data_IF_204700100783
#
_entry.id   IF_204700100783
#
_cell.length_a   1.000
_cell.length_b   1.000
_cell.length_c   1.000
_cell.angle_alpha   90.00
_cell.angle_beta   90.00
_cell.angle_gamma   90.00
#
_symmetry.space_group_name_H-M   'P 1'
#
loop_
_entity.id
_entity.type
_entity.pdbx_description
1 polymer ?
#
# COMPACT_ATOMS: atom_id res chain seq x y z
N UNK A 1 -90.73 5.05 18.94
CA UNK A 1 -90.37 5.39 17.43
C UNK A 1 -88.54 5.45 17.56
N UNK A 2 -87.53 5.13 16.74
CA UNK A 2 -86.37 5.11 15.78
C UNK A 2 -85.29 5.40 17.16
N UNK A 3 -85.00 5.14 17.76
CA UNK A 3 -83.54 5.51 18.32
C UNK A 3 -82.27 3.90 18.68
N UNK A 4 -82.81 3.06 18.17
CA UNK A 4 -82.07 1.56 18.07
C UNK A 4 -81.59 1.26 16.96
N UNK A 5 -81.22 1.53 15.51
CA UNK A 5 -81.24 0.83 14.08
C UNK A 5 -80.09 1.41 13.27
N UNK A 6 -79.32 2.54 14.36
CA UNK A 6 -78.11 2.96 13.50
C UNK A 6 -76.92 2.73 13.52
N UNK A 7 -76.57 1.35 14.41
CA UNK A 7 -74.99 1.14 15.10
C UNK A 7 -74.51 -0.12 14.45
N UNK A 8 -75.10 -1.23 14.06
CA UNK A 8 -74.63 -2.11 13.48
C UNK A 8 -74.69 -2.32 11.62
N UNK A 9 -74.53 -1.56 11.36
CA UNK A 9 -74.04 -1.09 9.72
C UNK A 9 -72.53 -0.24 9.51
N UNK A 10 -72.28 0.11 10.05
CA UNK A 10 -70.85 0.74 10.42
C UNK A 10 -69.58 -0.08 10.92
N UNK A 11 -69.70 -1.57 10.71
CA UNK A 11 -68.67 -1.98 11.01
C UNK A 11 -68.44 -3.11 10.17
N UNK A 12 -68.57 -2.95 9.22
CA UNK A 12 -68.54 -4.12 8.18
C UNK A 12 -67.92 -3.46 6.97
N UNK A 13 -67.19 -2.38 6.69
CA UNK A 13 -66.19 -2.16 5.76
C UNK A 13 -65.20 -0.94 5.98
N UNK A 14 -64.48 -2.26 6.62
CA UNK A 14 -62.69 -1.80 7.05
C UNK A 14 -61.80 -2.79 6.46
N UNK A 15 -61.69 -3.18 4.99
CA UNK A 15 -60.91 -4.67 4.54
C UNK A 15 -61.14 -4.27 3.45
N UNK A 16 -59.85 -3.96 3.27
CA UNK A 16 -58.52 -4.29 1.93
C UNK A 16 -58.34 -2.99 1.12
N UNK A 17 -57.51 -1.63 1.77
CA UNK A 17 -56.25 -1.88 1.11
C UNK A 17 -55.00 -1.39 1.70
N UNK A 18 -54.36 -2.25 2.22
CA UNK A 18 -52.90 -1.76 2.64
C UNK A 18 -52.43 -1.79 1.09
N UNK A 19 -52.13 -1.05 0.33
CA UNK A 19 -51.06 -1.00 -0.56
C UNK A 19 -49.89 -0.51 0.31
N UNK A 20 -49.10 -1.80 0.52
CA UNK A 20 -47.53 -1.82 0.35
C UNK A 20 -47.07 -1.21 -1.10
N UNK A 21 -46.60 0.41 -0.67
CA UNK A 21 -46.16 1.00 -2.03
C UNK A 21 -44.22 0.24 -1.20
N UNK A 22 -44.37 -0.62 -2.51
CA UNK A 22 -42.82 -0.75 -2.43
C UNK A 22 -42.46 -0.06 -3.15
N UNK A 23 -42.10 1.27 -2.50
CA UNK A 23 -41.04 2.36 -3.39
C UNK A 23 -40.05 1.25 -3.57
N UNK A 24 -39.02 1.60 -4.39
CA UNK A 24 -37.89 1.09 -5.54
C UNK A 24 -36.61 1.05 -4.49
N UNK A 25 -36.88 1.61 -3.55
CA UNK A 25 -35.42 1.69 -2.94
C UNK A 25 -35.23 0.69 -1.49
N UNK A 26 -35.79 -0.14 -1.50
CA UNK A 26 -36.14 -1.61 -0.79
C UNK A 26 -35.41 -2.44 -1.17
N UNK A 27 -35.62 -2.53 -2.57
CA UNK A 27 -34.86 -3.65 -3.50
C UNK A 27 -33.93 -3.08 -3.86
N UNK A 28 -32.56 -3.57 -3.12
CA UNK A 28 -31.17 -3.46 -4.09
C UNK A 28 -31.39 -3.94 -5.30
N UNK A 29 -31.58 -3.14 -6.54
CA UNK A 29 -31.06 -3.92 -7.94
C UNK A 29 -30.07 -4.28 -8.58
N UNK A 30 -29.25 -5.37 -8.55
CA UNK A 30 -28.34 -5.86 -9.09
C UNK A 30 -27.58 -4.84 -10.15
N UNK A 31 -26.94 -4.66 -10.37
CA UNK A 31 -26.37 -3.65 -11.49
C UNK A 31 -26.12 -4.25 -12.28
N UNK A 32 -26.24 -4.19 -14.00
CA UNK A 32 -25.48 -5.15 -14.79
C UNK A 32 -23.64 -4.82 -14.93
N UNK A 33 -23.14 -5.48 -16.27
CA UNK A 33 -21.99 -5.45 -16.66
C UNK A 33 -21.94 -4.11 -17.54
N UNK A 34 -22.75 -3.90 -18.24
CA UNK A 34 -22.89 -2.47 -18.83
C UNK A 34 -23.15 -1.57 -17.99
N UNK A 35 -23.71 -1.60 -17.04
CA UNK A 35 -23.98 -0.06 -15.83
C UNK A 35 -22.30 -0.21 -15.09
N UNK A 36 -21.87 -1.43 -14.98
CA UNK A 36 -20.09 -1.26 -14.57
C UNK A 36 -19.18 -0.77 -15.23
N UNK A 37 -19.50 -1.32 -16.34
CA UNK A 37 -18.77 -0.53 -17.64
C UNK A 37 -18.62 1.03 -17.52
N UNK A 38 -19.87 1.71 -17.74
CA UNK A 38 -19.97 2.61 -17.75
C UNK A 38 -19.68 3.82 -16.43
N UNK A 39 -19.94 3.51 -15.14
CA UNK A 39 -19.24 3.80 -14.37
C UNK A 39 -17.67 3.69 -14.13
N UNK A 40 -17.08 2.55 -14.88
CA UNK A 40 -15.62 2.78 -15.18
C UNK A 40 -15.30 3.60 -15.96
N UNK A 41 -15.81 3.73 -17.26
CA UNK A 41 -15.17 4.94 -17.87
C UNK A 41 -15.70 6.44 -17.44
N UNK A 42 -16.67 6.16 -16.53
CA UNK A 42 -17.08 7.67 -16.33
C UNK A 42 -15.73 8.17 -15.34
N UNK A 43 -15.42 7.01 -14.51
CA UNK A 43 -14.53 7.61 -13.33
C UNK A 43 -12.71 7.37 -13.96
N UNK A 44 -12.29 6.73 -15.02
CA UNK A 44 -11.35 6.84 -16.04
C UNK A 44 -11.39 8.35 -16.72
N UNK A 45 -12.43 8.77 -17.22
CA UNK A 45 -12.36 9.79 -17.84
C UNK A 45 -12.71 10.86 -17.12
N UNK A 46 -12.78 10.81 -15.77
CA UNK A 46 -12.79 12.26 -15.00
C UNK A 46 -11.47 12.55 -14.15
N UNK A 47 -11.13 11.38 -13.79
CA UNK A 47 -9.87 11.40 -12.64
C UNK A 47 -8.84 10.61 -13.24
N UNK A 48 -8.21 9.89 -14.15
CA UNK A 48 -7.35 9.40 -14.63
C UNK A 48 -6.03 10.27 -15.17
N UNK A 49 -5.01 10.03 -14.49
CA UNK A 49 -3.87 11.05 -14.80
C UNK A 49 -3.07 10.85 -16.61
N UNK A 50 -3.42 9.75 -16.87
CA UNK A 50 -3.21 9.83 -18.50
C UNK A 50 -3.91 9.81 -19.66
N UNK A 51 -5.17 10.44 -18.96
CA UNK A 51 -6.54 10.29 -19.47
C UNK A 51 -6.19 10.82 -21.04
N UNK A 52 -5.55 11.67 -21.60
CA UNK A 52 -5.09 11.98 -22.79
C UNK A 52 -4.41 11.49 -23.80
N UNK A 53 -3.54 10.25 -22.95
CA UNK A 53 -2.81 8.96 -23.53
C UNK A 53 -4.13 8.03 -23.96
N UNK A 54 -5.27 8.45 -24.02
CA UNK A 54 -5.82 6.60 -24.15
C UNK A 54 -7.22 7.86 -25.21
N UNK A 55 -7.28 7.39 -26.28
CA UNK A 55 -8.31 8.01 -27.07
C UNK A 55 -9.92 7.60 -26.72
N UNK A 56 -10.19 6.50 -26.40
CA UNK A 56 -11.61 6.29 -25.97
C UNK A 56 -12.04 6.72 -25.20
N UNK A 57 -11.08 7.45 -23.75
CA UNK A 57 -11.32 8.27 -22.86
C UNK A 57 -11.59 9.83 -23.09
N UNK A 58 -11.58 9.99 -24.20
CA UNK A 58 -11.90 11.50 -24.91
C UNK A 58 -13.52 12.13 -24.48
N UNK A 59 -13.74 13.04 -24.37
CA UNK A 59 -15.09 13.39 -24.15
C UNK A 59 -16.03 13.95 -25.21
N UNK A 60 -15.79 13.56 -26.48
CA UNK A 60 -16.42 13.45 -27.65
C UNK A 60 -16.59 12.29 -28.37
N UNK A 61 -15.36 10.94 -27.82
CA UNK A 61 -15.43 9.91 -28.57
C UNK A 61 -16.79 9.07 -29.15
N UNK A 62 -17.71 9.65 -28.26
CA UNK A 62 -19.08 8.99 -29.21
C UNK A 62 -20.08 9.95 -29.42
N UNK A 63 -20.44 9.41 -30.83
CA UNK A 63 -22.16 10.37 -31.27
C UNK A 63 -23.12 10.25 -31.14
N UNK A 64 -23.43 8.97 -30.36
CA UNK A 64 -24.55 8.72 -29.72
C UNK A 64 -24.41 7.37 -28.56
N UNK A 65 -25.29 7.64 -27.56
CA UNK A 65 -25.33 6.60 -26.54
C UNK A 65 -25.40 4.78 -27.41
N UNK A 66 -26.14 4.93 -28.52
CA UNK A 66 -26.19 3.30 -29.22
C UNK A 66 -24.84 2.97 -29.42
N UNK A 67 -23.97 4.07 -29.86
CA UNK A 67 -22.01 4.00 -29.82
C UNK A 67 -21.35 3.62 -29.16
N UNK A 68 -21.81 4.51 -27.89
CA UNK A 68 -21.28 4.16 -26.47
C UNK A 68 -21.59 2.79 -25.76
N UNK A 69 -23.05 2.17 -25.77
CA UNK A 69 -23.12 1.10 -25.62
C UNK A 69 -22.83 -0.14 -25.83
N UNK A 70 -22.45 0.36 -27.13
CA UNK A 70 -21.83 -1.32 -28.20
C UNK A 70 -20.49 -1.37 -27.68
N UNK A 71 -20.12 -0.13 -27.65
CA UNK A 71 -18.41 0.10 -27.07
C UNK A 71 -18.02 -0.93 -25.56
N UNK A 72 -19.27 -0.65 -25.07
CA UNK A 72 -19.26 -0.92 -23.49
C UNK A 72 -19.26 -2.72 -23.38
N UNK A 73 -20.25 -3.11 -24.62
CA UNK A 73 -20.66 -4.53 -25.01
C UNK A 73 -19.87 -5.30 -25.21
N UNK A 74 -18.75 -4.39 -25.84
CA UNK A 74 -17.94 -5.25 -26.79
C UNK A 74 -16.88 -5.82 -26.08
N UNK A 75 -16.57 -5.31 -24.63
CA UNK A 75 -15.75 -6.46 -23.49
C UNK A 75 -16.60 -7.20 -22.94
N UNK A 76 -15.90 -8.44 -22.68
CA UNK A 76 -16.26 -9.51 -21.57
C UNK A 76 -16.59 -9.59 -20.35
N UNK A 77 -15.67 -8.44 -19.88
CA UNK A 77 -16.21 -8.16 -18.33
C UNK A 77 -15.67 -6.77 -17.74
N UNK A 78 -16.52 -5.91 -17.04
CA UNK A 78 -15.92 -4.83 -16.39
C UNK A 78 -14.16 -4.50 -16.19
N UNK A 79 -13.27 -5.75 -15.63
CA UNK A 79 -11.76 -6.12 -15.50
C UNK A 79 -11.49 -6.10 -17.06
N UNK A 80 -11.61 -6.60 -17.71
CA UNK A 80 -11.09 -6.55 -19.14
C UNK A 80 -11.06 -5.20 -19.81
N UNK A 81 -12.50 -4.03 -19.60
CA UNK A 81 -12.50 -3.04 -19.83
C UNK A 81 -11.97 -1.87 -19.42
N UNK A 82 -11.76 -2.07 -18.46
CA UNK A 82 -10.63 -1.16 -16.97
C UNK A 82 -9.11 -1.15 -17.82
N UNK A 83 -8.79 -2.81 -18.21
CA UNK A 83 -7.83 -2.51 -18.75
C UNK A 83 -7.43 -2.18 -19.94
N UNK A 84 -8.13 -2.18 -20.43
CA UNK A 84 -8.37 -1.35 -21.72
C UNK A 84 -8.45 -0.03 -21.73
N UNK A 85 -8.78 0.72 -20.62
CA UNK A 85 -8.26 1.54 -20.50
C UNK A 85 -7.54 2.82 -19.81
N UNK A 86 -6.57 1.63 -19.40
CA UNK A 86 -5.52 1.67 -18.94
C UNK A 86 -3.87 1.94 -19.91
N UNK A 87 -3.61 3.27 -19.72
CA UNK A 87 -2.15 3.78 -20.64
C UNK A 87 -1.59 2.62 -20.72
N UNK A 88 -0.60 2.39 -21.29
CA UNK A 88 0.73 1.20 -21.45
C UNK A 88 1.54 1.49 -20.30
N UNK A 89 2.29 3.08 -20.27
CA UNK A 89 2.92 3.46 -19.30
C UNK A 89 2.46 3.41 -17.72
N UNK A 90 1.12 2.83 -17.80
CA UNK A 90 0.72 2.67 -16.07
C UNK A 90 0.84 1.00 -15.49
N UNK A 91 1.53 1.21 -14.64
CA UNK A 91 1.55 -0.48 -14.04
C UNK A 91 0.73 0.07 -12.29
N UNK A 92 0.03 0.63 -12.16
CA UNK A 92 -0.24 0.90 -10.98
C UNK A 92 -1.89 1.28 -10.80
N UNK A 93 -2.78 1.48 -11.84
CA UNK A 93 -4.16 1.36 -11.57
C UNK A 93 -4.79 0.18 -11.86
N UNK A 94 -5.35 0.29 -11.04
CA UNK A 94 -6.31 -1.41 -11.08
C UNK A 94 -8.19 -0.84 -10.25
N UNK A 95 -8.32 -2.52 -10.80
CA UNK A 95 -10.07 -1.98 -10.22
C UNK A 95 -10.17 -3.33 -9.48
N UNK A 96 -11.16 -3.53 -8.07
CA UNK A 96 -11.56 -4.44 -7.49
C UNK A 96 -13.26 -5.00 -7.53
N UNK A 97 -13.89 -6.10 -7.77
CA UNK A 97 -15.34 -5.83 -7.80
C UNK A 97 -15.64 -6.03 -6.45
N UNK A 98 -15.39 -5.93 -5.07
CA UNK A 98 -15.58 -6.09 -3.68
C UNK A 98 -14.17 -5.11 -3.19
N UNK A 99 -14.74 -3.51 -3.01
CA UNK A 99 -14.45 -2.11 -2.13
C UNK A 99 -14.20 -2.76 -0.74
N UNK A 100 -15.29 -3.69 -0.06
CA UNK A 100 -15.03 -3.56 1.28
C UNK A 100 -14.05 -4.20 1.82
N UNK A 101 -13.27 -5.53 1.11
CA UNK A 101 -11.99 -5.68 0.95
C UNK A 101 -11.07 -5.09 0.65
N UNK A 102 -11.15 -4.14 0.04
CA UNK A 102 -10.05 -2.99 -0.21
C UNK A 102 -9.88 -1.99 0.65
N UNK A 103 -11.59 -1.80 1.37
CA UNK A 103 -10.94 -0.50 2.34
C UNK A 103 -10.02 -1.08 4.15
N UNK A 104 -10.71 -2.95 3.93
CA UNK A 104 -10.32 -3.28 5.07
C UNK A 104 -8.50 -3.59 4.84
N UNK A 105 -8.63 -3.32 3.76
CA UNK A 105 -6.59 -4.06 2.77
C UNK A 105 -5.80 -2.39 3.55
N UNK A 106 -6.65 -1.10 3.25
CA UNK A 106 -6.10 -0.10 3.17
C UNK A 106 -6.19 0.53 4.93
N UNK A 107 -7.19 -0.56 5.41
CA UNK A 107 -6.64 -0.14 7.13
C UNK A 107 -6.43 -1.08 7.80
N UNK A 108 -5.39 -1.54 6.83
CA UNK A 108 -4.37 -2.66 7.49
C UNK A 108 -4.86 -4.15 8.15
N UNK A 109 -6.40 -4.42 7.85
CA UNK A 109 -6.67 -5.77 8.04
C UNK A 109 -6.82 -6.28 7.11
N UNK A 110 -5.79 -7.76 7.34
CA UNK A 110 -5.40 -8.80 5.98
C UNK A 110 -6.13 -10.20 7.07
N UNK A 111 -5.97 -11.37 6.11
CA UNK A 111 -6.34 -12.63 6.17
C UNK A 111 -5.02 -13.36 6.45
N UNK A 112 -4.26 -13.41 7.05
CA UNK A 112 -2.25 -13.55 7.49
C UNK A 112 -2.31 -14.49 8.08
N UNK A 113 -1.43 -15.24 7.72
CA UNK A 113 -0.70 -16.09 9.35
C UNK A 113 0.42 -15.31 9.88
N UNK A 114 0.77 -14.69 9.71
CA UNK A 114 2.38 -13.63 10.50
C UNK A 114 3.01 -13.76 10.11
N UNK A 115 3.34 -14.72 8.67
CA UNK A 115 4.64 -14.81 8.24
C UNK A 115 4.83 -13.90 7.16
N UNK A 116 5.71 -13.23 6.79
CA UNK A 116 6.11 -11.89 6.01
C UNK A 116 6.80 -12.79 5.13
N UNK A 117 6.96 -12.67 3.86
CA UNK A 117 8.20 -13.47 3.15
C UNK A 117 8.54 -12.32 1.71
N UNK A 118 9.47 -13.39 1.39
CA UNK A 118 10.14 -12.93 0.07
C UNK A 118 10.30 -14.58 -0.67
N UNK A 119 10.12 -14.28 -2.41
CA UNK A 119 9.91 -15.44 -3.10
C UNK A 119 11.52 -15.14 -4.13
N UNK A 120 12.16 -15.96 -4.13
CA UNK A 120 13.52 -15.60 -4.97
C UNK A 120 13.46 -17.36 -5.77
N UNK A 121 14.08 -16.79 -6.76
CA UNK A 121 14.59 -17.67 -7.90
C UNK A 121 15.46 -18.46 -7.54
N UNK A 122 15.91 -19.85 -7.65
CA UNK A 122 16.69 -20.59 -7.56
C UNK A 122 17.81 -20.35 -8.45
N UNK A 123 19.53 -20.07 -7.32
CA UNK A 123 20.14 -19.38 -8.53
C UNK A 123 20.58 -20.62 -9.88
N UNK A 124 20.37 -21.94 -10.04
CA UNK A 124 21.11 -22.45 -10.66
C UNK A 124 19.96 -23.02 -11.47
N UNK A 125 18.75 -23.22 -11.11
CA UNK A 125 17.74 -23.55 -11.32
C UNK A 125 16.35 -22.65 -11.29
N UNK A 126 15.97 -21.58 -12.33
CA UNK A 126 15.15 -20.68 -12.21
C UNK A 126 13.80 -20.65 -12.05
N UNK A 127 13.69 -21.79 -12.56
CA UNK A 127 12.23 -22.22 -12.64
C UNK A 127 11.76 -22.66 -10.83
N UNK A 128 12.55 -23.15 -10.03
CA UNK A 128 12.53 -23.26 -8.52
C UNK A 128 12.40 -21.86 -7.73
N UNK A 129 11.58 -22.25 -7.02
CA UNK A 129 11.42 -20.74 -6.23
C UNK A 129 12.01 -21.06 -4.38
N UNK A 130 12.39 -20.24 -3.77
CA UNK A 130 12.12 -20.76 -2.10
C UNK A 130 11.50 -18.99 -1.84
N UNK A 131 11.14 -19.64 -0.68
CA UNK A 131 10.70 -18.32 0.19
C UNK A 131 11.52 -18.23 1.47
N UNK A 132 11.92 -16.64 1.66
CA UNK A 132 12.98 -16.41 3.12
C UNK A 132 11.81 -15.54 4.33
N UNK A 133 11.79 -15.88 5.27
CA UNK A 133 11.59 -14.97 6.01
C UNK A 133 11.85 -13.67 6.19
N UNK A 134 11.05 -12.58 6.31
CA UNK A 134 11.36 -11.17 6.22
C UNK A 134 11.10 -10.77 7.61
N UNK A 135 9.71 -11.03 8.20
CA UNK A 135 9.78 -11.03 9.65
C UNK A 135 8.66 -11.50 9.97
N UNK A 136 8.15 -11.45 11.16
CA UNK A 136 6.85 -12.09 11.71
C UNK A 136 5.73 -11.25 12.40
N UNK A 137 4.96 -11.00 12.15
CA UNK A 137 3.89 -9.77 13.33
C UNK A 137 3.64 -10.49 14.38
N UNK A 138 3.64 -9.81 15.31
CA UNK A 138 3.89 -10.16 16.33
C UNK A 138 1.86 -10.64 17.21
N UNK A 139 2.14 -11.37 18.09
CA UNK A 139 0.68 -12.55 18.17
C UNK A 139 0.03 -13.28 16.76
N UNK A 140 0.57 -13.72 16.41
CA UNK A 140 -0.18 -14.79 15.21
C UNK A 140 0.46 -16.12 15.50
N UNK A 141 -0.33 -16.72 14.01
CA UNK A 141 -0.02 -18.39 14.32
C UNK A 141 1.35 -18.95 13.57
N UNK A 142 2.45 -17.75 13.66
CA UNK A 142 3.83 -18.12 12.53
C UNK A 142 4.55 -17.74 13.46
N UNK A 143 4.53 -16.85 14.87
CA UNK A 143 4.87 -16.44 15.65
C UNK A 143 4.82 -17.19 16.54
N UNK A 144 3.45 -18.03 16.95
CA UNK A 144 3.42 -18.88 17.95
C UNK A 144 4.33 -20.02 17.49
N UNK A 145 4.63 -20.72 16.38
CA UNK A 145 5.18 -21.79 16.03
C UNK A 145 6.77 -21.88 15.74
N UNK A 146 7.12 -20.51 16.31
CA UNK A 146 8.67 -20.11 16.47
C UNK A 146 9.13 -19.95 15.03
N UNK A 147 8.73 -19.49 13.79
CA UNK A 147 8.82 -18.85 12.71
C UNK A 147 9.62 -17.57 13.43
N UNK A 148 11.20 -17.39 12.34
CA UNK A 148 12.17 -16.28 12.70
C UNK A 148 12.37 -15.86 10.99
N UNK A 149 12.64 -14.52 11.37
CA UNK A 149 13.24 -13.33 9.75
C UNK A 149 14.87 -14.39 10.11
N UNK A 150 14.61 -15.07 8.50
CA UNK A 150 16.03 -15.80 7.59
C UNK A 150 15.07 -17.26 7.82
N UNK A 151 14.31 -17.05 8.43
CA UNK A 151 13.76 -19.07 7.96
C UNK A 151 13.68 -18.88 6.58
N UNK A 152 14.23 -20.33 6.03
CA UNK A 152 13.72 -20.21 4.85
C UNK A 152 13.19 -21.42 4.42
N UNK A 153 12.05 -21.79 2.76
CA UNK A 153 11.23 -22.79 2.83
C UNK A 153 11.44 -22.54 1.53
N UNK A 154 10.45 -24.12 1.19
CA UNK A 154 11.10 -24.05 -0.32
C UNK A 154 9.81 -25.12 -0.84
N UNK A 155 8.84 -25.35 -0.11
CA UNK A 155 7.71 -26.57 -0.65
C UNK A 155 6.48 -25.62 0.32
N UNK A 156 5.06 -25.61 -0.52
CA UNK A 156 4.22 -25.74 0.46
C UNK A 156 3.40 -26.87 -0.21
N UNK A 157 2.74 -27.57 1.32
CA UNK A 157 2.10 -28.93 1.42
C UNK A 157 2.68 -29.83 0.73
N UNK A 158 4.25 -30.07 0.86
CA UNK A 158 5.26 -30.96 0.03
C UNK A 158 5.48 -30.82 -1.47
N UNK A 159 4.51 -29.30 -2.06
CA UNK A 159 4.98 -29.25 -3.06
C UNK A 159 5.89 -28.14 -3.54
N UNK A 160 7.08 -28.67 -4.67
CA UNK A 160 8.06 -27.52 -4.94
C UNK A 160 7.13 -25.85 -5.27
N UNK A 161 7.49 -24.92 -4.74
CA UNK A 161 7.31 -23.74 -5.28
C UNK A 161 8.14 -23.39 -6.49
N UNK A 162 7.45 -22.64 -7.28
CA UNK A 162 7.69 -22.42 -8.78
C UNK A 162 6.99 -20.68 -8.68
N UNK A 163 7.45 -19.89 -9.81
CA UNK A 163 6.74 -18.84 -10.26
C UNK A 163 5.62 -19.24 -10.89
N UNK A 164 4.72 -19.68 -11.40
CA UNK A 164 3.86 -20.66 -11.68
C UNK A 164 2.79 -21.29 -10.82
N UNK A 165 2.89 -21.36 -9.46
CA UNK A 165 2.11 -22.05 -8.61
C UNK A 165 1.85 -21.65 -7.28
N UNK A 166 2.17 -20.42 -7.64
CA UNK A 166 2.37 -19.72 -5.80
C UNK A 166 1.34 -19.33 -5.22
N UNK A 167 0.33 -18.98 -6.44
CA UNK A 167 -1.18 -18.01 -6.08
C UNK A 167 -1.76 -19.32 -5.99
N UNK A 168 -2.08 -20.59 -6.13
CA UNK A 168 -2.31 -21.86 -5.85
C UNK A 168 -2.16 -22.24 -4.85
N UNK A 169 -0.78 -22.56 -4.14
CA UNK A 169 -0.19 -22.77 -2.59
C UNK A 169 -0.69 -21.98 -1.75
N UNK A 170 -0.52 -20.50 -1.87
CA UNK A 170 -0.71 -20.09 -0.87
C UNK A 170 -2.28 -19.44 -1.15
N UNK A 171 -3.25 -19.66 -1.96
CA UNK A 171 -4.65 -19.72 -1.49
C UNK A 171 -5.36 -19.84 -0.24
N UNK A 172 -5.24 -21.31 0.26
CA UNK A 172 -5.65 -21.94 1.49
C UNK A 172 -5.61 -20.74 2.72
N UNK A 173 -6.64 -21.31 3.04
CA UNK A 173 -6.32 -20.90 4.72
C UNK A 173 -5.75 -21.06 5.73
N UNK A 174 -5.13 -22.74 5.53
CA UNK A 174 -4.38 -23.27 6.34
C UNK A 174 -3.66 -24.11 4.97
N UNK A 175 -1.81 -24.10 5.09
CA UNK A 175 -0.99 -25.09 4.36
C UNK A 175 0.01 -24.48 5.30
N UNK A 176 1.25 -25.79 4.60
CA UNK A 176 2.56 -26.08 5.26
C UNK A 176 3.36 -26.10 4.72
N UNK A 177 4.37 -25.22 5.49
CA UNK A 177 5.62 -24.95 4.67
C UNK A 177 6.47 -25.78 4.80
N UNK A 178 7.43 -26.45 4.20
CA UNK A 178 8.93 -27.12 4.07
C UNK A 178 9.81 -26.47 4.53
N UNK A 179 10.40 -26.43 5.53
CA UNK A 179 11.97 -25.28 5.82
C UNK A 179 13.27 -26.31 5.12
N UNK A 180 13.52 -25.61 4.30
CA UNK A 180 15.47 -25.34 3.94
C UNK A 180 16.42 -24.46 4.72
N UNK A 181 17.53 -25.31 4.38
CA UNK A 181 18.47 -24.03 4.22
C UNK A 181 19.14 -23.21 3.19
N UNK A 182 19.62 -22.40 3.32
CA UNK A 182 20.16 -21.70 1.92
C UNK A 182 21.65 -20.78 2.15
N UNK A 183 22.80 -21.41 1.29
CA UNK A 183 24.12 -20.94 2.05
C UNK A 183 24.53 -20.27 1.03
N UNK A 184 23.95 -19.73 -0.13
CA UNK A 184 24.45 -18.26 -0.67
C UNK A 184 24.03 -19.62 -2.57
N UNK A 185 24.19 -20.50 -2.74
CA UNK A 185 24.42 -21.08 -3.51
C UNK A 185 23.18 -22.20 -3.81
N UNK A 186 23.17 -23.05 -2.75
CA UNK A 186 22.11 -24.51 -2.54
C UNK A 186 21.08 -23.94 -1.52
N UNK A 187 19.55 -24.32 -1.80
CA UNK A 187 18.60 -24.21 -1.42
C UNK A 187 18.71 -26.11 -0.67
N UNK A 188 18.81 -26.54 0.60
CA UNK A 188 18.62 -27.95 1.19
C UNK A 188 17.72 -28.02 2.07
N UNK A 189 16.12 -29.00 1.98
CA UNK A 189 15.73 -29.18 2.81
C UNK A 189 15.68 -29.83 4.08
N UNK A 190 15.53 -29.18 5.15
CA UNK A 190 15.57 -29.66 6.30
C UNK A 190 15.29 -31.37 6.33
N UNK A 191 13.67 -31.19 5.91
CA UNK A 191 12.68 -32.24 6.26
C UNK A 191 12.05 -32.00 7.69
N UNK A 192 11.82 -30.95 8.28
CA UNK A 192 11.08 -29.80 8.87
C UNK A 192 9.48 -29.23 7.71
N UNK A 193 8.81 -29.04 9.06
CA UNK A 193 7.41 -28.69 7.86
C UNK A 193 7.33 -27.74 9.08
N UNK A 194 5.97 -27.25 8.86
CA UNK A 194 5.54 -25.91 9.83
C UNK A 194 3.88 -25.74 9.45
N UNK A 195 2.92 -26.03 9.81
CA UNK A 195 1.60 -25.96 9.34
C UNK A 195 1.43 -24.57 9.73
N UNK A 196 0.41 -23.71 8.92
CA UNK A 196 0.22 -22.53 9.14
C UNK A 196 -0.94 -22.22 8.66
N UNK A 197 -1.75 -21.21 9.65
CA UNK A 197 -2.99 -20.91 9.13
C UNK A 197 -3.62 -19.67 9.76
N UNK A 198 -4.10 -19.39 8.19
CA UNK A 198 -4.32 -17.51 8.66
C UNK A 198 -5.55 -16.91 9.26
N UNK A 199 -5.30 -15.93 10.09
CA UNK A 199 -6.64 -15.05 10.53
C UNK A 199 -6.88 -14.06 10.12
N UNK A 200 -7.92 -13.35 10.60
CA UNK A 200 -7.63 -11.76 10.27
C UNK A 200 -6.88 -10.96 10.99
N UNK A 201 -5.89 -10.08 10.50
CA UNK A 201 -4.98 -9.22 11.49
C UNK A 201 -5.06 -7.50 11.17
N UNK A 202 -4.92 -7.35 12.19
CA UNK A 202 -4.57 -5.34 12.13
C UNK A 202 -3.23 -4.87 11.84
N UNK A 203 -2.46 -4.84 10.97
CA UNK A 203 -0.82 -4.95 11.09
C UNK A 203 -0.88 -3.37 11.15
N UNK A 204 -0.05 -2.96 12.73
CA UNK A 204 0.69 -2.21 13.16
C UNK A 204 1.94 -1.76 12.65
N UNK A 205 1.90 -0.48 11.42
CA UNK A 205 3.38 -0.06 10.31
C UNK A 205 4.10 0.27 11.41
N UNK A 206 4.18 0.48 12.76
CA UNK A 206 5.62 0.66 13.21
C UNK A 206 5.67 -0.64 13.97
N UNK A 207 6.46 -1.26 13.01
CA UNK A 207 6.71 -2.58 13.52
C UNK A 207 7.91 -2.94 14.26
N UNK A 208 8.81 -2.15 14.74
CA UNK A 208 9.60 -1.61 15.51
C UNK A 208 10.44 -0.51 15.24
N UNK A 209 10.28 0.04 16.57
CA UNK A 209 11.22 1.14 17.51
C UNK A 209 11.68 1.06 18.20
N UNK A 210 13.61 1.32 17.93
CA UNK A 210 14.29 1.25 19.19
C UNK A 210 15.51 2.49 19.48
N UNK A 211 15.95 2.90 20.31
CA UNK A 211 17.03 3.27 20.26
C UNK A 211 18.30 2.88 20.56
N UNK A 212 19.50 3.33 19.64
CA UNK A 212 20.65 2.20 19.57
C UNK A 212 21.86 3.31 20.79
N UNK A 213 22.32 2.56 20.98
CA UNK A 213 24.09 3.91 21.89
C UNK A 213 25.17 3.26 20.44
N UNK A 214 24.92 4.37 19.66
CA UNK A 214 26.56 3.82 18.65
C UNK A 214 27.06 5.17 18.73
N UNK A 215 28.29 4.56 19.53
CA UNK A 215 30.11 5.01 19.45
C UNK A 215 29.51 6.56 20.94
N UNK A 216 28.66 6.27 21.46
CA UNK A 216 27.82 7.04 22.72
C UNK A 216 27.29 7.96 22.44
N UNK A 217 26.16 8.00 21.51
CA UNK A 217 25.41 8.86 20.54
C UNK A 217 24.29 7.76 20.64
N UNK A 218 22.97 8.89 20.64
CA UNK A 218 21.48 7.71 21.06
C UNK A 218 21.39 8.19 19.36
N UNK A 219 21.00 6.93 18.33
CA UNK A 219 20.55 6.80 17.61
C UNK A 219 19.07 6.02 17.34
N UNK A 220 18.05 6.76 16.39
CA UNK A 220 16.90 6.31 17.03
C UNK A 220 17.30 5.08 15.19
N UNK A 221 15.77 3.66 15.50
CA UNK A 221 15.98 3.17 14.74
C UNK A 221 14.37 2.92 14.79
N UNK A 222 13.95 2.86 12.97
CA UNK A 222 12.48 2.52 13.17
C UNK A 222 12.07 1.62 11.33
N UNK A 223 11.80 0.52 12.07
CA UNK A 223 11.00 0.05 10.70
C UNK A 223 9.41 0.06 10.54
N UNK A 224 9.45 0.71 9.53
CA UNK A 224 8.11 1.21 9.37
C UNK A 224 7.45 0.84 8.03
N UNK A 225 6.24 -0.12 7.60
CA UNK A 225 6.23 -0.82 6.58
C UNK A 225 5.02 -0.42 6.09
N UNK A 226 4.16 0.70 6.57
CA UNK A 226 3.00 1.21 5.63
C UNK A 226 2.78 2.47 6.47
N UNK A 227 2.59 2.99 5.30
CA UNK A 227 1.96 4.51 5.54
C UNK A 227 0.37 4.66 5.36
N UNK A 228 -0.14 4.01 6.71
CA UNK A 228 -1.57 4.00 7.17
C UNK A 228 -2.06 5.52 8.29
N UNK A 229 -2.97 5.94 7.65
CA UNK A 229 -4.09 7.51 8.56
C UNK A 229 -3.94 6.76 9.55
N UNK A 230 -4.85 5.33 9.83
CA UNK A 230 -5.14 4.74 11.26
C UNK A 230 -4.28 4.65 12.33
N UNK A 231 -2.96 4.89 12.22
CA UNK A 231 -1.68 4.82 12.81
C UNK A 231 -0.35 5.80 13.24
N UNK A 232 -1.11 7.02 12.76
CA UNK A 232 -0.52 8.42 13.14
C UNK A 232 0.01 8.11 14.21
N UNK A 233 -0.98 8.59 15.20
CA UNK A 233 -1.02 8.25 16.97
C UNK A 233 0.60 7.30 17.20
N UNK A 234 0.14 6.18 16.69
CA UNK A 234 1.31 5.30 17.23
C UNK A 234 3.22 5.62 16.40
N UNK A 235 2.75 6.02 15.27
CA UNK A 235 4.12 6.73 14.76
C UNK A 235 4.34 8.16 15.64
N UNK A 236 3.54 8.77 15.71
CA UNK A 236 3.92 10.11 16.62
C UNK A 236 4.72 9.92 18.21
N UNK A 237 3.75 9.15 18.64
CA UNK A 237 4.43 8.06 19.79
C UNK A 237 5.74 7.73 19.83
N UNK A 238 6.11 6.94 18.80
CA UNK A 238 7.36 6.82 18.56
C UNK A 238 8.49 7.90 18.38
N UNK A 239 8.18 8.47 17.77
CA UNK A 239 8.93 10.12 17.41
C UNK A 239 9.17 10.89 18.59
N UNK A 240 8.03 10.60 19.40
CA UNK A 240 7.84 11.30 21.08
C UNK A 240 9.06 10.17 22.20
N UNK A 241 9.15 9.34 21.99
CA UNK A 241 10.34 8.43 22.80
C UNK A 241 11.31 8.83 22.57
N UNK A 242 11.96 8.76 20.94
CA UNK A 242 13.06 9.06 19.93
C UNK A 242 13.33 10.36 20.64
N UNK A 243 12.84 11.42 20.84
CA UNK A 243 12.96 12.93 21.40
C UNK A 243 13.13 13.03 22.89
N UNK A 244 12.48 12.25 23.60
CA UNK A 244 12.97 11.38 24.77
C UNK A 244 14.08 11.03 25.22
N UNK A 245 14.50 10.40 24.15
CA UNK A 245 15.76 9.74 24.33
C UNK A 245 17.36 10.62 23.71
N UNK A 246 16.67 11.72 23.43
CA UNK A 246 17.52 12.93 23.04
C UNK A 246 18.65 12.12 21.74
N UNK A 247 17.80 11.20 20.51
CA UNK A 247 18.20 11.06 19.44
C UNK A 247 18.92 11.92 18.88
N UNK A 248 20.16 11.66 17.88
CA UNK A 248 20.74 12.92 17.31
C UNK A 248 21.26 12.76 15.70
N UNK A 249 20.94 11.47 15.84
CA UNK A 249 20.72 11.01 14.35
C UNK A 249 19.62 9.47 14.40
N UNK A 250 18.95 9.60 12.61
CA UNK A 250 17.46 8.65 12.87
C UNK A 250 18.21 8.04 11.27
N UNK A 251 17.94 6.28 11.56
CA UNK A 251 17.38 5.25 10.54
C UNK A 251 16.47 4.96 10.08
N UNK A 252 15.68 4.95 9.28
CA UNK A 252 14.13 4.75 9.02
C UNK A 252 14.29 3.49 7.51
N UNK A 253 13.92 2.48 8.05
CA UNK A 253 13.63 1.25 7.55
C UNK A 253 12.56 0.67 6.96
N UNK A 254 12.75 1.32 5.58
CA UNK A 254 11.57 1.34 4.40
C UNK A 254 11.84 0.24 3.34
N UNK A 255 12.86 -0.77 3.79
CA UNK A 255 13.06 -1.97 2.92
C UNK A 255 12.22 -3.02 2.22
N UNK A 256 10.89 -2.98 2.93
CA UNK A 256 9.78 -3.50 2.95
C UNK A 256 8.76 -2.94 2.63
N UNK A 257 8.69 -1.68 2.65
CA UNK A 257 7.58 -0.99 2.30
C UNK A 257 7.48 -0.27 1.15
N UNK A 258 6.11 -0.69 0.60
CA UNK A 258 5.48 -0.46 -0.42
C UNK A 258 4.53 0.55 -1.11
N UNK A 259 4.54 1.97 0.36
CA UNK A 259 4.14 3.03 0.32
C UNK A 259 3.11 3.14 1.11
N UNK A 260 1.62 3.60 0.41
CA UNK A 260 0.63 4.50 1.01
C UNK A 260 0.05 5.71 0.86
N UNK A 261 -0.13 5.80 2.34
CA UNK A 261 -0.73 7.54 2.21
C UNK A 261 -0.13 8.73 2.47
N UNK A 262 -0.20 9.82 1.45
CA UNK A 262 0.53 10.65 1.18
C UNK A 262 0.45 11.65 2.31
N UNK A 263 -0.31 12.00 3.12
CA UNK A 263 -0.48 12.65 4.20
C UNK A 263 -0.01 12.47 5.46
N UNK A 264 0.56 11.20 5.77
CA UNK A 264 1.19 10.30 6.39
C UNK A 264 2.53 10.43 6.26
N UNK A 265 2.86 10.27 5.06
CA UNK A 265 4.17 10.79 4.86
C UNK A 265 4.89 11.61 4.87
N UNK A 266 4.25 12.83 4.51
CA UNK A 266 4.49 14.54 4.88
C UNK A 266 4.70 14.67 6.44
N UNK A 267 3.81 13.94 7.43
CA UNK A 267 3.40 13.75 9.23
C UNK A 267 5.01 13.27 9.06
N UNK A 268 5.57 12.41 8.44
CA UNK A 268 6.71 11.57 8.85
C UNK A 268 7.79 12.29 8.63
N UNK A 269 7.78 12.91 7.65
CA UNK A 269 8.47 13.95 6.80
C UNK A 269 8.75 15.65 8.17
N UNK A 270 8.05 15.72 8.30
CA UNK A 270 7.70 16.85 9.09
C UNK A 270 8.36 16.48 11.25
N UNK A 271 8.17 14.87 11.33
CA UNK A 271 8.47 14.43 12.60
C UNK A 271 9.77 14.03 12.48
N UNK A 272 10.56 14.14 11.26
CA UNK A 272 12.18 13.72 11.33
C UNK A 272 12.48 15.12 11.38
N UNK A 273 12.14 16.32 10.56
CA UNK A 273 12.96 17.44 10.43
C UNK A 273 12.45 18.27 11.33
N UNK A 274 11.48 18.78 11.27
CA UNK A 274 10.69 19.44 12.42
C UNK A 274 10.98 21.44 12.05
N UNK A 275 12.01 21.51 10.68
CA UNK A 275 12.24 22.75 11.04
C UNK A 275 11.94 23.67 9.82
N UNK A 276 11.17 22.67 8.88
CA UNK A 276 10.87 23.64 8.06
C UNK A 276 9.33 23.72 7.85
N UNK A 277 8.55 24.23 8.56
CA UNK A 277 7.09 24.32 8.61
C UNK A 277 6.51 25.07 7.81
N UNK A 278 5.60 25.27 6.76
CA UNK A 278 4.89 26.02 6.13
C UNK A 278 5.43 25.92 4.44
N UNK A 279 7.06 25.39 4.69
CA UNK A 279 7.64 24.96 3.21
C UNK A 279 7.39 24.05 2.68
N UNK A 280 7.30 24.33 1.38
CA UNK A 280 6.59 23.26 0.48
C UNK A 280 7.28 21.62 0.54
N UNK A 281 6.69 21.02 0.53
CA UNK A 281 7.23 19.18 0.73
C UNK A 281 6.67 19.17 -0.58
N UNK A 282 5.73 19.12 -1.23
CA UNK A 282 5.19 18.67 -2.72
C UNK A 282 4.31 19.58 -2.99
N UNK A 283 4.17 19.30 -4.59
CA UNK A 283 3.36 20.26 -5.45
C UNK A 283 2.73 19.04 -6.41
N UNK A 284 1.09 19.32 -6.39
CA UNK A 284 0.52 17.99 -7.57
C UNK A 284 0.66 18.66 -8.37
N UNK A 285 0.71 17.75 -9.50
CA UNK A 285 0.48 17.33 -11.01
C UNK A 285 -0.99 16.53 -11.66
N UNK A 286 -1.88 16.80 -11.32
CA UNK A 286 -3.09 16.43 -11.98
C UNK A 286 -3.40 16.53 -13.57
N UNK A 287 -4.50 15.74 -14.17
CA UNK A 287 -4.85 15.98 -15.69
C UNK A 287 -5.26 17.17 -15.96
N UNK A 288 -5.37 17.80 -17.22
CA UNK A 288 -5.75 19.14 -17.20
C UNK A 288 -6.84 19.27 -16.72
N UNK A 289 -8.01 18.39 -16.83
CA UNK A 289 -9.62 19.00 -16.50
C UNK A 289 -9.57 18.92 -14.98
N UNK A 290 -8.36 18.63 -14.46
CA UNK A 290 -8.72 18.49 -13.19
C UNK A 290 -7.69 18.93 -12.02
N UNK A 291 -6.75 19.95 -12.78
CA UNK A 291 -5.55 20.49 -12.08
C UNK A 291 -6.17 21.74 -11.84
N UNK A 292 -7.24 22.83 -12.23
CA UNK A 292 -7.93 23.70 -11.77
C UNK A 292 -8.65 23.45 -10.82
N UNK A 293 -9.21 22.94 -9.89
CA UNK A 293 -9.74 22.48 -9.26
C UNK A 293 -9.14 21.67 -8.17
N UNK A 294 -8.09 20.35 -8.44
CA UNK A 294 -7.15 19.87 -7.21
C UNK A 294 -6.05 19.85 -6.86
N UNK A 295 -5.39 20.69 -8.17
CA UNK A 295 -4.07 20.83 -8.06
C UNK A 295 -3.34 21.44 -6.50
N UNK A 296 -2.45 21.07 -6.24
CA UNK A 296 -2.33 21.60 -4.42
C UNK A 296 -1.00 21.52 -4.10
N UNK A 297 -0.76 22.54 -3.14
CA UNK A 297 0.74 22.32 -2.30
C UNK A 297 0.83 21.73 -1.18
N UNK A 298 1.55 20.78 -0.57
CA UNK A 298 1.52 19.68 0.37
C UNK A 298 2.65 20.12 1.06
N UNK A 299 2.45 21.02 2.05
CA UNK A 299 3.38 21.67 2.77
C UNK A 299 4.11 21.11 4.39
N UNK A 300 4.94 21.06 4.98
CA UNK A 300 5.31 20.51 6.02
C UNK A 300 4.40 21.51 6.91
N UNK A 301 3.77 20.68 8.20
CA UNK A 301 3.65 21.40 9.08
C UNK A 301 3.51 20.52 10.34
N UNK A 302 2.87 21.17 11.80
CA UNK A 302 3.66 20.73 12.94
C UNK A 302 1.88 19.66 13.96
N UNK A 303 1.38 19.46 13.02
CA UNK A 303 0.34 18.70 13.88
C UNK A 303 -0.09 17.40 12.63
N UNK A 304 -0.48 16.04 13.51
CA UNK A 304 -0.92 15.13 12.75
C UNK A 304 -2.41 15.14 12.09
N UNK A 305 -3.00 14.49 11.11
CA UNK A 305 -4.30 14.61 11.02
C UNK A 305 -5.52 14.59 11.80
N UNK A 306 -5.10 13.95 13.12
CA UNK A 306 -6.13 14.33 14.06
C UNK A 306 -5.80 15.62 14.78
N UNK A 307 -4.97 16.54 14.77
CA UNK A 307 -4.84 17.48 15.49
C UNK A 307 -4.01 18.08 16.16
N UNK A 308 -3.38 17.05 16.42
CA UNK A 308 -1.74 16.83 17.47
C UNK A 308 -0.95 17.32 17.15
N UNK A 309 -0.04 18.02 18.20
CA UNK A 309 1.20 18.08 17.93
C UNK A 309 2.17 16.95 17.02
N UNK A 310 3.08 17.30 16.47
CA UNK A 310 4.44 16.33 16.41
C UNK A 310 5.47 16.38 17.13
N UNK A 311 5.92 15.44 17.45
CA UNK A 311 6.87 15.10 17.81
C UNK A 311 8.46 15.57 17.13
N UNK A 312 8.69 16.47 17.14
CA UNK A 312 10.36 15.98 15.82
C UNK A 312 11.13 16.05 16.13
N UNK A 313 12.27 15.16 15.64
CA UNK A 313 13.35 15.25 16.20
C UNK A 313 14.51 16.21 15.88
N UNK A 314 13.97 17.51 14.96
CA UNK A 314 15.12 18.73 14.42
C UNK A 314 16.34 18.38 13.76
N UNK A 315 16.16 17.29 12.59
CA UNK A 315 17.49 16.37 12.61
C UNK A 315 17.58 17.41 10.92
N UNK A 316 18.85 17.26 10.78
CA UNK A 316 19.47 17.34 9.17
C UNK A 316 19.86 16.43 8.48
N UNK A 317 19.93 15.74 8.83
CA UNK A 317 20.41 14.02 8.10
C UNK A 317 19.46 12.63 8.37
N UNK A 318 18.98 12.34 7.46
CA UNK A 318 18.66 10.83 7.55
C UNK A 318 19.00 9.70 6.32
N UNK A 319 19.29 8.42 7.41
CA UNK A 319 19.55 7.37 6.83
C UNK A 319 18.23 6.41 6.57
N UNK A 320 17.74 5.66 4.97
CA UNK A 320 16.85 5.37 4.96
C UNK A 320 17.63 4.19 4.26
N UNK A 321 16.88 2.87 4.58
CA UNK A 321 17.12 1.75 4.44
C UNK A 321 15.78 1.42 3.47
N UNK A 322 16.56 0.64 2.61
CA UNK A 322 15.34 0.31 0.95
C UNK A 322 15.78 -0.78 -0.06
N UNK A 323 15.08 -1.30 -0.36
CA UNK A 323 15.26 -2.35 -1.54
C UNK A 323 14.27 -1.84 -2.70
N UNK A 324 14.42 -2.46 -3.92
CA UNK A 324 12.91 -2.53 -5.10
C UNK A 324 11.41 -2.38 -4.89
N UNK A 325 11.40 -2.68 -3.27
CA UNK A 325 9.90 -2.97 -2.90
C UNK A 325 9.63 -1.90 -2.11
N UNK A 326 10.37 -0.71 -1.77
CA UNK A 326 10.45 0.50 -1.55
C UNK A 326 9.27 1.45 -2.28
N UNK A 327 8.77 1.33 -2.26
CA UNK A 327 8.02 2.19 -3.30
C UNK A 327 6.88 3.71 -2.77
N UNK A 328 6.93 4.02 -3.81
CA UNK A 328 5.37 5.44 -3.90
C UNK A 328 5.74 6.48 -2.35
N UNK A 329 5.12 6.22 -1.65
CA UNK A 329 5.40 7.33 -0.27
C UNK A 329 6.70 7.08 -0.05
N UNK A 330 7.32 5.74 0.16
CA UNK A 330 8.32 5.84 0.71
C UNK A 330 9.33 6.25 -0.21
N UNK A 331 9.42 6.14 -1.89
CA UNK A 331 10.17 6.77 -2.29
C UNK A 331 10.05 8.85 -2.34
N UNK A 332 8.72 9.07 -2.01
CA UNK A 332 8.30 10.33 -1.71
C UNK A 332 9.04 10.97 -0.46
N UNK A 333 9.36 9.85 0.90
CA UNK A 333 9.94 10.85 1.86
C UNK A 333 11.61 10.76 1.28
N UNK A 334 12.06 10.01 0.56
CA UNK A 334 13.43 10.51 -0.75
C UNK A 334 12.92 11.54 -1.11
N UNK A 335 12.99 11.74 -1.71
CA UNK A 335 12.06 12.96 -3.12
C UNK A 335 11.86 14.07 -1.96
N UNK A 336 10.86 13.86 -1.11
CA UNK A 336 10.14 15.30 -0.58
C UNK A 336 11.83 15.89 1.12
N UNK A 337 12.45 15.28 0.99
CA UNK A 337 13.05 15.58 2.09
C UNK A 337 14.44 16.27 1.58
N UNK A 338 15.13 15.01 0.63
CA UNK A 338 16.47 15.55 -0.22
C UNK A 338 16.73 17.30 -1.01
N UNK A 339 15.78 17.85 -0.68
CA UNK A 339 15.83 19.71 -0.70
C UNK A 339 16.21 20.31 0.12
N UNK A 340 16.14 19.63 1.17
CA UNK A 340 15.86 20.33 2.66
C UNK A 340 17.33 19.73 3.63
N UNK A 341 17.49 18.59 3.27
CA UNK A 341 18.18 17.69 4.27
C UNK A 341 19.19 16.96 3.91
N UNK A 342 20.14 15.98 4.70
CA UNK A 342 20.93 15.32 3.79
C UNK A 342 20.40 14.07 3.54
N UNK A 343 19.75 13.10 3.24
CA UNK A 343 19.39 12.00 2.83
C UNK A 343 20.29 10.79 2.44
N UNK A 344 20.38 10.01 2.91
CA UNK A 344 21.44 8.37 2.63
C UNK A 344 20.97 7.69 2.58
N UNK A 345 20.48 6.73 1.56
CA UNK A 345 19.92 5.97 0.95
C UNK A 345 20.79 4.35 0.84
N UNK A 346 20.55 3.46 2.03
CA UNK A 346 21.25 2.43 2.10
C UNK A 346 20.96 0.99 1.78
N UNK A 347 21.57 0.21 0.70
CA UNK A 347 21.01 -1.16 0.31
C UNK A 347 20.61 -1.44 -1.04
N UNK A 348 19.12 -1.19 -1.24
CA UNK A 348 19.18 -1.47 -3.13
C UNK A 348 18.09 -0.48 -3.83
N UNK A 349 18.19 -0.43 -5.14
CA UNK A 349 17.16 0.56 -6.03
C UNK A 349 15.90 0.38 -5.54
N UNK A 350 15.23 1.62 -5.46
CA UNK A 350 13.76 1.80 -5.09
C UNK A 350 12.79 1.49 -6.66
N UNK A 351 11.61 1.37 -6.26
CA UNK A 351 10.93 1.04 -7.45
C UNK A 351 10.53 2.23 -8.99
N UNK A 352 10.55 2.97 -8.35
CA UNK A 352 10.11 4.64 -9.14
C UNK A 352 9.04 4.91 -9.75
N UNK A 353 8.08 5.10 -8.12
CA UNK A 353 6.74 5.34 -8.01
C UNK A 353 6.73 6.46 -7.98
N UNK A 354 6.07 7.55 -8.67
CA UNK A 354 6.00 8.70 -8.01
C UNK A 354 4.80 9.14 -7.83
N UNK A 355 3.84 8.90 -8.67
CA UNK A 355 1.69 9.19 -8.86
C UNK A 355 1.34 8.25 -7.55
N UNK A 356 0.31 8.92 -7.26
CA UNK A 356 -0.60 8.67 -6.62
C UNK A 356 -1.88 8.42 -6.90
N UNK A 357 -2.77 7.32 -6.35
CA UNK A 357 -4.33 7.19 -6.84
C UNK A 357 -5.11 7.69 -5.76
N UNK A 358 -6.73 6.81 -6.06
CA UNK A 358 -7.84 7.52 -5.04
C UNK A 358 -8.79 6.25 -5.22
N UNK A 359 -9.05 5.77 -4.19
CA UNK A 359 -10.27 4.67 -4.39
C UNK A 359 -11.63 5.71 -5.13
N UNK A 360 -12.25 5.31 -5.96
CA UNK A 360 -13.10 6.22 -6.93
C UNK A 360 -14.16 5.10 -6.98
N UNK A 361 -15.84 5.68 -6.61
CA UNK A 361 -16.96 4.53 -6.00
C UNK A 361 -17.93 4.76 -7.10
N UNK A 362 -18.77 3.51 -7.40
CA UNK A 362 -20.04 4.30 -8.22
C UNK A 362 -20.95 5.45 -7.36
N UNK A 363 -20.66 6.44 -7.62
CA UNK A 363 -21.76 7.47 -7.28
C UNK A 363 -21.37 8.78 -7.97
N UNK A 364 -22.67 9.76 -7.91
CA UNK A 364 -22.63 11.07 -8.07
C UNK A 364 -21.04 12.45 -8.00
N UNK A 365 -20.23 12.00 -6.83
CA UNK A 365 -19.26 12.37 -6.50
C UNK A 365 -17.96 11.84 -6.36
N UNK A 366 -18.10 10.59 -6.88
CA UNK A 366 -17.16 9.35 -6.99
C UNK A 366 -16.43 8.93 -5.54
N UNK A 367 -17.25 9.43 -4.88
CA UNK A 367 -16.42 8.93 -3.28
C UNK A 367 -17.73 8.11 -2.81
N UNK A 368 -17.51 7.54 -1.42
CA UNK A 368 -18.00 6.66 -0.49
C UNK A 368 -19.37 7.32 -0.21
N UNK A 369 -19.63 8.56 -0.12
CA UNK A 369 -20.36 9.72 0.54
C UNK A 369 -20.94 9.94 -0.47
N UNK A 370 -21.32 9.71 -1.30
CA UNK A 370 -22.43 10.57 -2.36
C UNK A 370 -23.86 9.66 -2.48
N UNK A 371 -24.39 10.96 -2.55
CA UNK A 371 -26.07 10.81 -2.30
C UNK A 371 -26.98 9.58 -3.26
N UNK A 372 -25.90 9.26 -4.71
CA UNK A 372 -26.37 8.37 -5.34
C UNK A 372 -25.59 7.04 -5.60
N UNK A 373 -24.89 6.80 -4.40
CA UNK A 373 -24.32 5.28 -4.42
C UNK A 373 -24.61 4.57 -4.74
N UNK A 374 -24.46 3.38 -5.75
CA UNK A 374 -24.77 2.55 -6.48
C UNK A 374 -24.59 1.02 -5.71
N UNK A 375 -25.71 0.68 -5.08
CA UNK A 375 -25.79 -0.39 -4.16
C UNK A 375 -25.92 -1.54 -4.67
N UNK A 376 -26.26 -1.59 -6.08
CA UNK A 376 -26.32 -2.93 -7.25
C UNK A 376 -24.90 -3.37 -7.05
N UNK A 377 -23.70 -2.67 -6.51
CA UNK A 377 -22.31 -4.00 -6.98
C UNK A 377 -21.63 -2.99 -6.14
N UNK A 378 -20.18 -3.84 -5.58
CA UNK A 378 -18.85 -3.57 -4.73
C UNK A 378 -18.19 -3.18 -5.55
N UNK A 379 -18.19 -2.87 -7.01
CA UNK A 379 -17.26 -2.47 -7.70
C UNK A 379 -16.64 -1.41 -7.08
N UNK A 380 -14.87 -1.05 -7.05
CA UNK A 380 -14.69 0.39 -6.55
C UNK A 380 -13.00 0.54 -7.83
N UNK A 381 -12.32 1.12 -8.51
CA UNK A 381 -11.47 1.56 -8.83
C UNK A 381 -10.09 2.67 -7.97
N UNK A 382 -8.90 2.13 -8.47
CA UNK A 382 -7.92 3.10 -8.24
C UNK A 382 -7.01 3.75 -9.00
N UNK A 383 -7.45 4.41 -9.99
CA UNK A 383 -6.89 5.05 -10.88
C UNK A 383 -5.88 6.16 -10.38
N UNK A 384 -4.67 6.16 -11.26
CA UNK A 384 -3.92 6.92 -10.79
C UNK A 384 -4.44 8.43 -11.31
N UNK A 385 -4.17 9.18 -10.12
CA UNK A 385 -4.76 10.44 -10.47
C UNK A 385 -4.13 12.13 -10.23
N UNK A 386 -2.37 12.11 -9.59
CA UNK A 386 -1.79 12.48 -9.83
C UNK A 386 -0.48 12.16 -9.57
N UNK A 387 0.42 13.26 -10.43
CA UNK A 387 2.05 13.23 -9.65
C UNK A 387 2.48 13.76 -8.71
N UNK A 388 4.00 13.73 -7.90
CA UNK A 388 4.29 14.16 -7.16
C UNK A 388 5.38 14.97 -7.68
N UNK A 389 5.34 16.41 -7.30
CA UNK A 389 6.88 17.54 -7.49
C UNK A 389 7.46 17.61 -6.14
N UNK A 390 8.71 17.68 -6.11
CA UNK A 390 9.50 18.13 -4.77
C UNK A 390 9.40 19.63 -5.13
N UNK A 391 10.02 20.14 -3.42
CA UNK A 391 10.17 22.03 -3.51
C UNK A 391 11.12 22.73 -4.71
N UNK A 392 11.97 21.25 -5.45
CA UNK A 392 12.77 22.23 -6.65
C UNK A 392 12.58 21.47 -8.14
N UNK A 393 11.17 20.90 -8.12
CA UNK A 393 10.71 20.80 -9.19
C UNK A 393 10.95 19.51 -9.75
N UNK A 394 11.74 18.48 -9.07
CA UNK A 394 12.06 17.00 -9.19
C UNK A 394 10.65 15.80 -9.23
N UNK A 395 10.93 15.42 -10.16
CA UNK A 395 9.38 14.50 -10.28
C UNK A 395 10.26 13.42 -11.62
N UNK A 396 9.04 12.33 -11.91
CA UNK A 396 9.35 11.12 -12.82
C UNK A 396 10.68 10.51 -12.69
N UNK A 397 10.86 9.49 -11.33
CA UNK A 397 12.20 8.90 -11.18
C UNK A 397 11.46 7.80 -11.38
N UNK A 398 11.66 7.08 -12.70
CA UNK A 398 10.86 5.96 -13.56
C UNK A 398 11.62 4.80 -12.85
N UNK A 399 13.23 5.15 -12.79
CA UNK A 399 14.11 3.97 -12.48
C UNK A 399 14.42 4.03 -11.08
N UNK A 400 13.29 4.66 -10.13
CA UNK A 400 13.83 4.73 -8.92
C UNK A 400 15.39 5.24 -8.15
N UNK A 401 15.57 5.55 -7.03
CA UNK A 401 16.60 5.94 -6.24
C UNK A 401 17.69 5.12 -6.25
N UNK A 402 18.48 5.37 -6.76
CA UNK A 402 20.10 4.35 -6.45
C UNK A 402 20.86 4.72 -4.87
N UNK A 403 21.17 3.99 -4.31
CA UNK A 403 21.54 4.10 -2.89
C UNK A 403 23.04 4.72 -2.88
N UNK A 404 23.36 5.67 -2.08
CA UNK A 404 24.64 6.02 -1.77
C UNK A 404 25.56 4.61 -1.10
N UNK A 405 25.08 3.78 -0.54
CA UNK A 405 25.44 3.30 -0.37
C UNK A 405 24.55 1.38 -0.57
N UNK A 406 25.54 0.85 -1.49
CA UNK A 406 24.87 -0.40 -2.41
C UNK A 406 25.07 -1.74 -0.81
N UNK A 407 24.30 -2.19 -0.82
CA UNK A 407 24.22 -3.01 0.28
C UNK A 407 22.93 -4.07 0.05
N UNK A 408 22.54 -4.80 -1.00
CA UNK A 408 21.40 -5.21 -1.16
C UNK A 408 21.25 -6.36 -0.21
N UNK A 409 20.09 -7.13 0.21
CA UNK A 409 19.91 -8.04 1.28
C UNK A 409 20.58 -9.47 0.84
N UNK A 410 21.23 -9.79 1.62
CA UNK A 410 21.89 -11.25 1.42
C UNK A 410 21.12 -12.46 2.03
N UNK A 411 19.72 -12.91 0.74
CA UNK A 411 19.58 -13.94 1.88
C UNK A 411 19.85 -15.60 2.52
N UNK A 412 21.45 -15.60 2.45
CA UNK A 412 22.04 -16.55 3.49
C UNK A 412 21.93 -15.66 4.67
N UNK A 413 22.37 -14.48 5.05
CA UNK A 413 22.60 -13.86 6.27
C UNK A 413 21.62 -12.66 6.45
N UNK A 414 20.29 -12.51 6.51
CA UNK A 414 19.79 -11.07 7.11
C UNK A 414 18.91 -10.91 8.09
N UNK A 415 20.15 -10.77 9.21
CA UNK A 415 20.40 -10.87 10.22
C UNK A 415 19.13 -10.36 11.23
N UNK A 416 19.07 -9.83 12.31
CA UNK A 416 17.82 -9.74 12.79
C UNK A 416 17.66 -8.23 13.02
N UNK A 417 16.34 -7.53 12.70
CA UNK A 417 16.07 -6.47 12.48
C UNK A 417 16.28 -5.56 13.78
N UNK A 418 16.75 -4.50 14.09
CA UNK A 418 17.26 -3.72 15.27
C UNK A 418 18.54 -4.21 16.10
N UNK A 419 19.20 -5.28 15.29
CA UNK A 419 20.36 -5.67 15.90
C UNK A 419 21.22 -4.81 15.17
N UNK A 420 22.20 -4.09 15.86
CA UNK A 420 23.17 -3.56 15.21
C UNK A 420 24.79 -4.06 14.60
N UNK A 421 24.24 -5.52 14.30
CA UNK A 421 24.75 -6.15 13.01
C UNK A 421 24.22 -6.58 12.26
N UNK A 422 23.31 -6.37 11.85
CA UNK A 422 21.97 -6.78 11.16
C UNK A 422 22.74 -6.14 9.54
N UNK A 423 22.96 -6.44 8.42
CA UNK A 423 23.69 -6.19 7.78
C UNK A 423 23.37 -5.08 7.27
N UNK A 424 22.16 -4.18 6.84
CA UNK A 424 21.79 -2.99 6.53
C UNK A 424 22.12 -1.80 7.51
N UNK A 425 21.46 -2.12 8.44
CA UNK A 425 21.67 -1.31 10.05
C UNK A 425 22.98 -0.82 10.02
N UNK A 426 23.49 -2.25 10.27
CA UNK A 426 25.24 -2.03 10.20
C UNK A 426 26.14 -1.06 9.50
N UNK A 427 25.47 -0.97 8.23
CA UNK A 427 25.91 -0.27 7.09
C UNK A 427 25.68 1.52 7.28
N UNK A 428 25.09 1.26 7.34
CA UNK A 428 24.44 2.86 8.39
C UNK A 428 24.79 3.30 9.69
N UNK A 429 25.17 2.29 10.37
CA UNK A 429 25.86 2.50 11.56
C UNK A 429 27.47 2.67 11.42
N UNK A 430 27.91 2.20 10.06
CA UNK A 430 29.41 2.01 10.00
C UNK A 430 29.44 3.84 9.73
N UNK A 431 28.30 4.00 9.08
CA UNK A 431 28.51 5.18 7.95
C UNK A 431 28.53 6.79 9.04
N UNK A 432 27.69 6.33 9.76
CA UNK A 432 27.70 7.24 11.09
C UNK A 432 29.03 7.51 11.95
N UNK A 433 29.26 6.48 12.22
CA UNK A 433 30.66 6.63 12.66
C UNK A 433 31.53 7.28 12.08
N UNK A 434 31.68 7.01 10.75
CA UNK A 434 33.06 7.88 9.81
C UNK A 434 34.05 6.13 9.59
N UNK A 435 33.30 5.30 9.69
CA UNK A 435 34.12 3.75 9.17
C UNK A 435 33.84 4.01 7.98
N UNK A 436 35.39 3.12 7.56
CA UNK A 436 35.11 2.74 5.86
C UNK A 436 34.58 1.51 5.76
N UNK A 437 33.30 1.42 5.29
CA UNK A 437 32.68 -0.16 5.14
C UNK A 437 33.58 -0.83 4.02
N UNK A 438 33.60 -2.17 3.74
CA UNK A 438 33.92 -2.54 2.82
C UNK A 438 33.18 -3.12 2.55
N UNK A 439 32.37 -2.92 1.48
CA UNK A 439 30.86 -3.38 0.96
C UNK A 439 31.69 -5.01 0.53
N UNK A 440 31.09 -5.96 0.51
CA UNK A 440 31.96 -6.90 0.08
C UNK A 440 31.06 -7.60 -1.05
N UNK A 441 31.24 -7.07 -2.46
CA UNK A 441 30.20 -7.71 -3.44
C UNK A 441 30.37 -9.03 -3.41
N UNK A 442 29.52 -9.62 -3.04
CA UNK A 442 28.61 -10.46 -3.53
C UNK A 442 28.23 -10.09 -4.95
N UNK A 443 28.78 -10.42 -5.97
CA UNK A 443 28.28 -10.75 -7.11
C UNK A 443 27.18 -11.68 -8.05
N UNK A 444 26.51 -11.88 -6.78
CA UNK A 444 25.24 -13.27 -7.24
C UNK A 444 23.94 -12.29 -7.03
N UNK A 445 23.36 -11.65 -8.24
CA UNK A 445 21.86 -11.04 -8.45
C UNK A 445 21.61 -12.20 -7.91
N UNK A 446 20.47 -12.29 -7.29
CA UNK A 446 19.06 -13.08 -6.92
C UNK A 446 17.92 -12.38 -7.63
N UNK A 447 17.14 -13.12 -8.23
CA UNK A 447 15.59 -12.62 -8.71
C UNK A 447 14.90 -13.00 -7.41
N UNK A 448 14.78 -11.75 -6.74
CA UNK A 448 13.25 -12.06 -6.29
C UNK A 448 12.04 -11.90 -7.54
N UNK A 449 11.15 -11.94 -7.22
CA UNK A 449 10.05 -11.61 -7.98
C UNK A 449 8.57 -12.02 -6.91
N UNK A 450 8.74 -11.67 -5.77
CA UNK A 450 7.23 -11.64 -5.19
C UNK A 450 7.34 -12.08 -3.35
N UNK A 451 6.22 -11.82 -2.78
CA UNK A 451 6.28 -12.36 -1.61
C UNK A 451 4.86 -12.40 -1.19
N UNK A 452 4.94 -12.31 0.46
CA UNK A 452 3.18 -12.48 1.05
C UNK A 452 2.24 -11.16 0.62
N UNK A 453 2.96 -10.26 -0.16
CA UNK A 453 1.71 -8.85 -0.44
C UNK A 453 1.48 -8.63 -1.85
N UNK A 454 2.25 -9.97 -2.67
CA UNK A 454 2.05 -9.65 -4.21
C UNK A 454 1.26 -10.27 -4.76
N UNK A 455 -0.07 -10.52 -4.17
CA UNK A 455 -1.22 -10.50 -4.58
C UNK A 455 -2.57 -9.85 -4.18
N UNK A 456 -2.03 -8.64 -2.92
CA UNK A 456 -2.78 -7.76 -2.18
C UNK A 456 -2.85 -6.65 -3.53
N UNK A 457 -3.92 -5.73 -2.90
CA UNK A 457 -4.14 -4.64 -4.55
C UNK A 457 -3.31 -3.74 -4.05
N UNK A 458 -3.30 -3.53 -2.95
CA UNK A 458 -2.25 -2.55 -2.61
C UNK A 458 -1.51 -2.77 -2.89
N UNK A 459 -0.44 -3.58 -3.17
CA UNK A 459 0.91 -3.93 -3.21
C UNK A 459 1.95 -2.80 -4.27
N UNK A 460 3.07 -2.35 -3.79
CA UNK A 460 3.39 -1.44 -3.88
C UNK A 460 2.74 0.08 -4.35
N UNK A 461 1.78 0.79 -3.58
CA UNK A 461 0.88 1.55 -4.09
C UNK A 461 1.10 2.53 -3.23
N UNK A 462 0.62 4.02 -3.34
CA UNK A 462 0.41 5.53 -3.00
C UNK A 462 -0.97 6.34 -3.02
N UNK A 463 -1.83 6.24 -2.17
CA UNK A 463 -2.69 7.11 -2.52
C UNK A 463 -3.33 8.06 -1.75
N UNK A 464 -4.17 9.19 -2.57
CA UNK A 464 -4.78 10.30 -1.76
C UNK A 464 -5.87 10.03 -1.11
N UNK A 465 -6.00 10.29 -0.22
CA UNK A 465 -7.51 10.74 0.73
C UNK A 465 -8.31 11.97 0.32
N UNK A 466 -8.96 12.24 0.32
CA UNK A 466 -9.93 13.36 0.26
C UNK A 466 -10.54 13.65 1.83
N UNK A 467 -9.99 14.58 1.90
CA UNK A 467 -10.28 14.95 3.32
C UNK A 467 -11.94 15.31 2.90
N UNK A 468 -13.03 14.77 3.82
CA UNK A 468 -14.74 15.37 4.09
C UNK A 468 -14.50 16.40 4.32
N UNK A 469 -15.13 17.30 3.25
CA UNK A 469 -15.68 18.48 3.46
C UNK A 469 -16.76 19.00 4.34
#
# INVERSE_FOLDING_TARGET
MKLLKYFTVLLFLGSIVTGCFNDNDDVIQTSSDLQIKDFIRRGMNVWYLYKEDVPDLADDRFSSNTEYNDFLNSFTSPESFFDHLVADQDEFSWIVNDYIALEQLLDGITLNNGMEFGLVRYPNEPSQVFGYVRYVLPGTDAEAKGIKRGDIFNTIDGTQITDTNTGTLLSPDSYTIGLATFDGTDVTPTGASISLTKTQYTENPVFLSKTLDVGGNPVGYLVYNGFRSNFEAELNNAFGQFKSDGVTDFILDLRYNGGGDTETTKDLASMITGQFNGEIFTTEEWNSDRQPQFGDTNRFDNQIRNGDGINSLNLSRVYILTTNRSASASELIINGLDPYITVIQVGDITRGKFQASTTIYDSDNYFRSGNNLNLGHTYAMQPLILKTINSVGFTDYFNGFTPEINNPEDYSNLGILGDPNEPLLNAAINNILGNRSTIQSKNIEFSEFGGSNMYQTDYERMYKTFNKK
#
